data_IF_358973936190
#
_entry.id   IF_358973936190
#
_cell.length_a   1.000
_cell.length_b   1.000
_cell.length_c   1.000
_cell.angle_alpha   90.00
_cell.angle_beta   90.00
_cell.angle_gamma   90.00
#
_symmetry.space_group_name_H-M   'P 1'
#
loop_
_entity.id
_entity.type
_entity.pdbx_description
1 polymer ?
#
# COMPACT_ATOMS: atom_id res chain seq x y z
N UNK A 1 9.13 19.00 19.29
CA UNK A 1 9.33 19.50 17.32
C UNK A 1 10.32 18.41 16.86
N UNK A 2 10.37 17.51 16.01
CA UNK A 2 11.47 16.89 15.14
C UNK A 2 11.74 17.65 14.15
N UNK A 3 13.18 17.59 13.97
CA UNK A 3 13.62 17.95 12.46
C UNK A 3 14.17 17.03 11.84
N UNK A 4 13.57 15.69 12.17
CA UNK A 4 14.49 14.54 11.68
C UNK A 4 13.95 14.53 9.69
N UNK A 5 15.04 14.70 9.15
CA UNK A 5 14.94 14.72 7.43
C UNK A 5 14.03 12.96 6.90
N UNK A 6 14.41 12.95 7.95
CA UNK A 6 13.60 11.34 7.32
C UNK A 6 11.26 11.63 7.70
N UNK A 7 11.09 12.32 8.01
CA UNK A 7 9.91 12.81 8.76
C UNK A 7 9.21 13.00 7.33
N UNK A 8 7.98 12.31 6.98
CA UNK A 8 7.45 13.20 5.47
C UNK A 8 8.36 12.40 4.31
N UNK A 9 9.06 11.84 4.25
CA UNK A 9 9.48 10.68 3.53
C UNK A 9 8.58 9.51 2.79
N UNK A 10 8.57 9.41 1.77
CA UNK A 10 7.30 8.35 1.15
C UNK A 10 7.67 8.00 0.09
N UNK A 11 6.87 6.82 -0.31
CA UNK A 11 7.33 5.99 -1.49
C UNK A 11 6.06 5.26 -1.92
N UNK A 12 5.99 5.39 -3.13
CA UNK A 12 5.04 4.72 -4.16
C UNK A 12 5.13 3.72 -5.10
N UNK A 13 4.73 2.43 -4.62
CA UNK A 13 4.56 1.49 -5.95
C UNK A 13 3.11 0.96 -6.59
N UNK A 14 3.21 0.95 -7.51
CA UNK A 14 2.48 0.78 -8.51
C UNK A 14 2.15 -0.79 -9.19
N UNK A 15 1.06 -1.45 -8.99
CA UNK A 15 0.94 -2.47 -9.21
C UNK A 15 -0.39 -3.28 -10.12
N UNK A 16 -0.13 -3.89 -11.26
CA UNK A 16 -1.50 -4.29 -11.87
C UNK A 16 -1.91 -5.43 -10.97
N UNK A 17 -2.97 -5.58 -10.71
CA UNK A 17 -3.36 -7.21 -10.05
C UNK A 17 -3.92 -8.06 -11.03
N UNK A 18 -3.18 -9.40 -11.09
CA UNK A 18 -3.47 -10.42 -11.88
C UNK A 18 -4.74 -11.02 -11.33
N UNK A 19 -5.60 -11.06 -12.00
CA UNK A 19 -7.03 -11.88 -12.22
C UNK A 19 -6.57 -13.47 -11.22
N UNK A 20 -5.43 -14.02 -11.26
CA UNK A 20 -5.12 -14.85 -10.09
C UNK A 20 -5.02 -14.85 -9.21
N UNK A 21 -5.37 -13.50 -8.80
CA UNK A 21 -4.99 -13.15 -7.12
C UNK A 21 -7.03 -13.07 -7.00
N UNK A 22 -7.71 -12.86 -7.83
CA UNK A 22 -9.27 -12.69 -7.48
C UNK A 22 -9.97 -14.49 -7.47
N UNK A 23 -9.31 -14.59 -5.77
CA UNK A 23 -10.03 -16.31 -5.69
C UNK A 23 -11.34 -16.24 -4.96
N UNK A 24 -11.80 -15.06 -4.57
CA UNK A 24 -13.42 -14.91 -3.93
C UNK A 24 -13.96 -14.72 -5.34
N UNK A 25 -15.53 -14.97 -4.54
CA UNK A 25 -16.32 -14.57 -5.49
C UNK A 25 -16.58 -13.11 -6.23
N UNK A 26 -16.72 -13.18 -7.40
CA UNK A 26 -17.42 -11.69 -7.90
C UNK A 26 -16.03 -11.06 -8.17
N UNK A 27 -14.98 -11.69 -8.69
CA UNK A 27 -13.38 -10.83 -9.19
C UNK A 27 -13.12 -10.26 -8.01
N UNK A 28 -12.88 -10.54 -6.65
CA UNK A 28 -12.78 -10.20 -5.69
C UNK A 28 -11.04 -10.88 -4.60
N UNK A 29 -10.62 -9.75 -4.67
CA UNK A 29 -8.63 -9.83 -4.48
C UNK A 29 -9.10 -9.80 -2.63
N UNK A 30 -8.56 -10.52 -1.53
CA UNK A 30 -8.15 -10.75 -0.64
C UNK A 30 -7.69 -9.03 -0.27
N UNK A 31 -7.76 -8.85 1.44
CA UNK A 31 -7.07 -7.65 2.13
C UNK A 31 -5.85 -8.15 1.99
N UNK A 32 -5.09 -9.27 2.20
CA UNK A 32 -3.71 -9.74 2.45
C UNK A 32 -3.11 -9.13 1.34
N UNK A 33 -3.24 -9.86 0.43
CA UNK A 33 -2.71 -9.44 -0.84
C UNK A 33 -2.11 -7.52 -0.77
N UNK A 34 -3.19 -6.88 -0.52
CA UNK A 34 -3.05 -5.38 0.04
C UNK A 34 -2.01 -4.80 0.97
N UNK A 35 -2.06 -6.20 1.99
CA UNK A 35 -1.13 -5.48 3.23
C UNK A 35 0.29 -6.28 2.51
N UNK A 36 0.57 -7.48 1.82
CA UNK A 36 1.85 -7.58 1.21
C UNK A 36 2.82 -6.73 0.50
N UNK A 37 1.31 -6.16 0.16
CA UNK A 37 2.22 -4.85 -1.35
C UNK A 37 2.94 -3.84 -0.24
N UNK A 38 1.86 -3.51 0.93
CA UNK A 38 2.60 -2.36 2.06
C UNK A 38 4.04 -2.20 2.54
N UNK A 39 3.76 -4.35 2.95
CA UNK A 39 5.45 -4.83 3.52
C UNK A 39 6.51 -4.24 1.90
N UNK A 40 6.09 -4.15 1.06
CA UNK A 40 7.08 -4.10 0.13
C UNK A 40 7.33 -2.85 0.47
N UNK A 41 6.51 -1.94 -0.21
CA UNK A 41 6.61 -0.23 0.21
C UNK A 41 7.31 0.04 1.34
N UNK A 42 7.37 -0.67 2.65
CA UNK A 42 7.31 0.13 4.21
C UNK A 42 9.18 -0.24 3.63
N UNK A 43 9.56 -1.61 3.07
CA UNK A 43 10.77 -2.10 2.67
C UNK A 43 11.58 -1.23 1.98
N UNK A 44 11.22 -0.73 0.93
CA UNK A 44 12.16 0.95 0.56
C UNK A 44 12.09 1.81 0.84
N UNK A 45 11.22 1.81 1.58
CA UNK A 45 10.97 3.39 2.72
C UNK A 45 11.96 3.07 3.61
N UNK A 46 12.50 1.99 4.27
CA UNK A 46 13.04 1.84 5.13
C UNK A 46 14.61 1.99 4.84
N UNK A 47 15.20 1.38 3.08
CA UNK A 47 16.26 1.60 2.49
C UNK A 47 16.65 3.20 2.50
N UNK A 48 15.25 3.69 1.77
CA UNK A 48 15.73 4.69 1.50
C UNK A 48 15.75 6.11 2.94
N UNK A 49 15.52 5.96 3.87
CA UNK A 49 15.52 7.01 4.99
C UNK A 49 17.04 6.17 6.08
N UNK A 50 16.92 4.42 6.08
CA UNK A 50 17.93 4.07 7.25
C UNK A 50 19.22 3.10 6.22
N UNK A 51 19.35 2.88 5.10
CA UNK A 51 20.01 2.06 4.30
C UNK A 51 19.84 0.61 5.17
N UNK A 52 18.43 0.35 5.22
CA UNK A 52 18.40 -0.83 5.99
C UNK A 52 16.91 -1.33 5.85
N UNK A 53 16.22 -2.75 5.10
CA UNK A 53 15.03 -3.37 4.95
C UNK A 53 14.12 -3.10 6.21
N UNK A 54 15.06 -2.99 7.64
CA UNK A 54 13.94 -3.26 8.52
C UNK A 54 13.13 -4.21 8.54
N UNK A 55 12.60 -4.19 9.76
CA UNK A 55 11.54 -5.31 10.40
C UNK A 55 9.92 -4.81 10.41
N UNK A 56 9.16 -5.58 9.91
CA UNK A 56 7.72 -4.92 10.25
C UNK A 56 7.34 -4.90 11.57
N UNK A 57 7.10 -4.63 12.48
CA UNK A 57 6.97 -5.09 13.77
C UNK A 57 5.25 -4.93 14.18
N UNK A 58 4.70 -4.44 13.61
CA UNK A 58 2.99 -4.60 13.65
C UNK A 58 2.13 -3.26 12.96
N UNK A 59 1.26 -3.30 12.58
CA UNK A 59 -0.07 -2.54 12.63
C UNK A 59 -0.75 -1.66 13.69
N UNK A 60 -0.95 -0.42 14.32
CA UNK A 60 -1.97 -0.16 14.92
C UNK A 60 -3.60 -0.32 14.65
N UNK A 61 -3.21 0.07 13.10
CA UNK A 61 -4.83 -0.03 12.57
C UNK A 61 -4.81 -0.16 11.30
N UNK A 62 -5.81 -0.96 10.89
CA UNK A 62 -6.02 -1.57 9.36
C UNK A 62 -7.21 -0.94 8.98
N UNK A 63 -7.86 -0.23 7.77
CA UNK A 63 -9.08 -0.46 7.57
C UNK A 63 -9.24 -0.77 6.20
N UNK A 64 -9.65 -1.78 5.33
CA UNK A 64 -10.41 -2.15 4.34
C UNK A 64 -11.95 -1.53 4.15
N UNK A 65 -11.41 -0.10 2.97
CA UNK A 65 -12.81 0.75 3.04
C UNK A 65 -14.17 0.10 1.58
N UNK A 66 -13.03 -0.29 0.75
CA UNK A 66 -13.39 -1.08 -0.72
C UNK A 66 -12.44 -1.88 -0.98
N UNK A 67 -13.54 -2.65 -2.09
CA UNK A 67 -12.75 -4.07 -2.50
C UNK A 67 -11.88 -3.41 -3.94
N UNK A 68 -11.04 -4.63 -3.50
CA UNK A 68 -9.90 -4.54 -5.05
C UNK A 68 -10.38 -5.72 -5.85
N UNK A 69 -10.43 -5.37 -7.06
CA UNK A 69 -10.86 -6.07 -7.92
C UNK A 69 -9.33 -7.01 -8.88
N UNK A 70 -9.57 -7.81 -9.47
CA UNK A 70 -8.85 -8.60 -10.33
C UNK A 70 -8.77 -7.87 -11.45
N UNK A 71 -7.45 -7.22 -12.43
CA UNK A 71 -7.75 -6.10 -13.18
C UNK A 71 -7.27 -5.03 -12.90
N UNK A 72 -7.50 -4.29 -11.55
CA UNK A 72 -6.99 -3.14 -10.88
C UNK A 72 -5.78 -3.17 -11.03
N UNK A 73 -5.21 -1.94 -10.93
CA UNK A 73 -3.63 -0.56 -11.20
C UNK A 73 -4.17 -0.35 -9.83
N UNK A 74 -3.46 -0.63 -8.89
CA UNK A 74 -3.20 -0.43 -7.39
C UNK A 74 -1.86 0.59 -7.23
N UNK A 75 -2.11 1.69 -6.56
CA UNK A 75 -1.04 2.67 -6.14
C UNK A 75 -1.11 2.28 -4.63
N UNK A 76 0.45 2.43 -3.79
CA UNK A 76 0.17 2.06 -2.44
C UNK A 76 1.72 3.05 -2.34
N UNK A 77 1.25 3.82 -0.98
CA UNK A 77 1.90 4.79 -0.57
C UNK A 77 2.46 4.46 0.72
N UNK A 78 3.58 5.08 0.92
CA UNK A 78 4.26 4.61 2.35
C UNK A 78 4.48 5.81 2.88
N UNK A 79 4.18 6.54 4.37
CA UNK A 79 5.17 7.64 4.42
C UNK A 79 5.05 7.56 5.85
N UNK A 80 6.75 8.07 6.00
CA UNK A 80 7.22 7.84 7.64
C UNK A 80 6.56 9.04 8.32
N UNK A 81 6.00 9.00 9.35
CA UNK A 81 5.06 9.44 10.56
C UNK A 81 5.35 9.68 11.58
N UNK A 82 6.62 9.35 12.26
CA UNK A 82 7.08 9.09 13.31
C UNK A 82 8.63 8.31 13.57
N UNK A 83 9.72 9.22 13.90
CA UNK A 83 11.21 8.78 13.99
C UNK A 83 11.54 8.47 15.72
N UNK A 84 11.57 7.24 15.97
CA UNK A 84 12.16 6.76 17.35
C UNK A 84 13.76 6.27 17.40
N UNK A 85 14.11 6.13 18.68
CA UNK A 85 15.96 5.62 18.09
C UNK A 85 15.31 4.12 17.14
N UNK A 86 14.87 3.23 17.49
CA UNK A 86 15.32 2.20 16.28
C UNK A 86 13.60 1.52 15.93
N UNK A 87 12.79 2.80 15.78
CA UNK A 87 11.04 2.63 15.14
C UNK A 87 11.03 3.62 14.38
N UNK A 88 9.95 3.65 13.18
CA UNK A 88 9.93 4.31 12.22
C UNK A 88 8.46 3.90 12.32
N UNK A 89 7.22 4.75 12.04
CA UNK A 89 5.76 5.06 12.16
C UNK A 89 5.63 5.30 10.73
N UNK A 90 4.83 4.59 10.55
CA UNK A 90 4.43 4.86 8.89
C UNK A 90 3.08 4.80 8.31
N UNK A 91 2.53 5.42 7.92
CA UNK A 91 0.79 5.49 7.56
C UNK A 91 1.12 4.65 5.77
N UNK A 92 0.03 4.16 5.80
CA UNK A 92 -0.24 3.75 4.34
C UNK A 92 -1.17 4.00 3.99
N UNK A 93 -1.34 4.07 2.44
CA UNK A 93 -2.51 4.67 1.71
C UNK A 93 -2.32 3.76 0.21
N UNK A 94 -3.61 2.42 0.26
CA UNK A 94 -3.72 1.56 -1.20
C UNK A 94 -4.89 2.71 -1.86
N UNK A 95 -4.79 3.14 -3.23
CA UNK A 95 -6.45 2.93 -4.38
C UNK A 95 -6.16 2.50 -5.22
N UNK A 96 -7.35 2.68 -5.84
CA UNK A 96 -7.09 2.00 -7.33
C UNK A 96 -7.19 3.09 -8.58
N UNK A 97 -6.27 3.34 -9.54
CA UNK A 97 -6.34 4.22 -10.32
C UNK A 97 -6.58 3.91 -11.69
N UNK A 98 -7.28 2.56 -11.64
CA UNK A 98 -7.77 1.93 -13.35
C UNK A 98 -7.82 0.68 -12.67
N UNK A 99 -9.77 0.43 -13.63
CA UNK A 99 -10.46 -0.81 -13.50
C UNK A 99 -10.90 -1.19 -14.52
N UNK A 100 -11.03 -2.40 -14.79
CA UNK A 100 -11.92 -3.09 -15.41
C UNK A 100 -13.39 -3.00 -15.95
N UNK A 101 -13.62 -2.58 -17.00
CA UNK A 101 -15.10 -1.87 -17.26
C UNK A 101 -15.87 -2.89 -17.96
N UNK A 102 -16.11 -4.37 -17.79
CA UNK A 102 -16.82 -4.99 -18.43
C UNK A 102 -18.16 -5.05 -19.23
N UNK A 103 -18.94 -3.87 -18.71
CA UNK A 103 -19.86 -3.82 -19.30
C UNK A 103 -19.91 -2.68 -21.12
N UNK A 104 -18.25 -2.48 -20.68
CA UNK A 104 -17.96 -1.67 -22.25
C UNK A 104 -18.09 -2.80 -23.27
N UNK A 105 -16.83 -3.70 -22.68
CA UNK A 105 -16.38 -5.00 -23.35
C UNK A 105 -15.65 -5.50 -22.74
N UNK A 106 -15.25 -6.96 -23.10
CA UNK A 106 -14.79 -8.25 -22.14
C UNK A 106 -13.27 -7.53 -21.61
N UNK A 107 -12.39 -6.76 -22.55
CA UNK A 107 -11.22 -6.96 -22.00
C UNK A 107 -11.27 -4.68 -21.97
N UNK A 108 -12.45 -3.93 -22.05
CA UNK A 108 -12.47 -2.60 -21.53
C UNK A 108 -11.91 -2.10 -20.07
N UNK A 109 -11.08 -1.33 -19.74
CA UNK A 109 -10.50 -0.67 -18.71
C UNK A 109 -10.52 0.96 -18.85
N UNK A 110 -11.01 1.31 -17.38
CA UNK A 110 -11.02 2.58 -17.22
C UNK A 110 -9.90 3.03 -16.14
N UNK A 111 -9.59 4.39 -16.76
CA UNK A 111 -8.74 5.36 -15.67
C UNK A 111 -9.79 6.09 -14.63
N UNK A 112 -9.76 5.83 -13.44
CA UNK A 112 -10.69 6.22 -12.97
C UNK A 112 -10.19 7.82 -12.07
N UNK A 113 -11.10 8.85 -12.65
CA UNK A 113 -10.94 10.24 -12.77
C UNK A 113 -10.67 10.51 -11.12
N UNK A 114 -11.07 10.06 -10.30
CA UNK A 114 -11.00 9.77 -8.93
C UNK A 114 -10.51 8.77 -8.35
N UNK A 115 -8.88 8.41 -8.02
CA UNK A 115 -8.67 7.30 -7.07
C UNK A 115 -9.45 6.60 -5.83
N UNK A 116 -9.62 5.31 -5.83
CA UNK A 116 -10.53 5.03 -4.96
C UNK A 116 -9.46 4.14 -4.21
N UNK A 117 -9.54 5.19 -2.81
CA UNK A 117 -9.00 4.81 -1.44
C UNK A 117 -9.41 3.21 -1.17
N UNK A 118 -8.56 2.38 -1.23
CA UNK A 118 -9.21 1.07 -0.51
C UNK A 118 -9.21 0.32 0.49
N UNK A 119 -7.86 0.68 0.72
CA UNK A 119 -7.37 0.47 2.54
C UNK A 119 -6.35 1.37 2.63
N UNK A 120 -6.24 1.91 4.18
CA UNK A 120 -5.69 2.70 5.17
C UNK A 120 -4.50 2.19 6.34
N UNK A 121 -3.91 2.32 6.24
CA UNK A 121 -2.93 1.54 7.80
C UNK A 121 -2.07 2.58 8.37
N UNK A 122 -1.95 2.06 9.61
CA UNK A 122 -1.06 2.90 10.19
C UNK A 122 0.09 1.59 11.05
N UNK A 123 1.22 1.49 10.65
CA UNK A 123 2.32 0.84 11.54
C UNK A 123 3.69 1.09 12.13
N UNK A 124 4.54 -0.18 12.49
CA UNK A 124 5.76 0.00 12.79
C UNK A 124 6.24 -0.81 12.72
N UNK A 125 7.76 -0.12 11.62
CA UNK A 125 9.07 -0.80 11.74
C UNK A 125 9.85 -0.81 12.51
N UNK A 126 10.89 -1.45 12.67
CA UNK A 126 12.03 -1.52 13.61
C UNK A 126 13.22 -2.11 12.53
N UNK A 127 14.16 -0.75 12.82
CA UNK A 127 15.48 -1.04 12.02
C UNK A 127 16.93 -1.07 12.80
N UNK A 128 17.55 -1.57 12.77
CA UNK A 128 18.95 -2.05 13.62
C UNK A 128 19.40 -0.87 14.45
N UNK A 129 19.43 -1.00 15.48
CA UNK A 129 20.00 0.14 16.52
C UNK A 129 21.83 0.67 16.46
#
# INVERSE_FOLDING_TARGET
MSDDARLGTSVTHRRYVPYSHAHYGGNLVDGAYVLAMFGDVATELCIRTDGDEGLFAGYDEIAFRAPVMGGDVLEATATVTRVGSRSRGVSFEARVVCRSNPDVSASAATVLANALVVTTATGTVVVPG
#
